data_IF_964597253414
#
_entry.id   IF_964597253414
#
_cell.length_a   1.000
_cell.length_b   1.000
_cell.length_c   1.000
_cell.angle_alpha   90.00
_cell.angle_beta   90.00
_cell.angle_gamma   90.00
#
_symmetry.space_group_name_H-M   'P 1'
#
loop_
_entity.id
_entity.type
_entity.pdbx_description
1 polymer ?
#
# COMPACT_ATOMS: atom_id res chain seq x y z
N UNK A 1 14.31 24.72 -24.79
CA UNK A 1 14.36 23.79 -23.54
C UNK A 1 13.85 24.37 -22.17
N UNK A 2 13.82 25.54 -22.41
CA UNK A 2 13.10 26.30 -21.08
C UNK A 2 11.60 26.09 -21.10
N UNK A 3 10.91 26.39 -22.22
CA UNK A 3 9.63 26.07 -22.08
C UNK A 3 9.17 24.38 -21.99
N UNK A 4 9.62 23.62 -22.36
CA UNK A 4 9.50 22.32 -21.87
C UNK A 4 9.70 21.77 -20.37
N UNK A 5 10.67 22.49 -19.93
CA UNK A 5 11.08 22.51 -18.66
C UNK A 5 9.94 22.81 -17.63
N UNK A 6 9.51 24.22 -17.98
CA UNK A 6 8.47 24.82 -17.70
C UNK A 6 7.28 23.75 -17.65
N UNK A 7 6.82 23.69 -18.43
CA UNK A 7 5.74 22.40 -18.89
C UNK A 7 5.79 21.31 -18.39
N UNK A 8 6.95 20.34 -18.09
CA UNK A 8 7.20 19.37 -17.06
C UNK A 8 7.08 19.92 -15.71
N UNK A 9 7.22 20.91 -14.86
CA UNK A 9 7.29 21.25 -14.21
C UNK A 9 6.21 21.50 -13.19
N UNK A 10 5.27 22.07 -14.18
CA UNK A 10 4.05 22.32 -14.07
C UNK A 10 2.70 21.11 -14.29
N UNK A 11 3.47 19.69 -15.16
CA UNK A 11 3.14 18.77 -15.06
C UNK A 11 2.95 17.76 -13.58
N UNK A 12 4.57 17.97 -13.64
CA UNK A 12 4.94 17.15 -12.10
C UNK A 12 4.39 17.79 -10.72
N UNK A 13 4.03 19.27 -10.79
CA UNK A 13 3.27 19.25 -9.58
C UNK A 13 1.95 19.29 -9.81
N UNK A 14 1.20 18.54 -10.52
CA UNK A 14 -0.10 18.27 -10.37
C UNK A 14 0.02 17.23 -9.25
N UNK A 15 -1.17 17.60 -8.11
CA UNK A 15 -0.62 16.94 -7.02
C UNK A 15 -1.02 15.27 -7.44
N UNK A 16 -2.04 15.19 -8.33
CA UNK A 16 -2.56 13.62 -8.47
C UNK A 16 -1.55 13.03 -9.30
N UNK A 17 -0.74 13.53 -10.13
CA UNK A 17 0.49 12.53 -10.86
C UNK A 17 1.53 12.19 -9.39
N UNK A 18 1.56 13.40 -8.32
CA UNK A 18 2.38 13.01 -7.58
C UNK A 18 2.11 11.68 -6.13
N UNK A 19 0.80 12.14 -6.05
CA UNK A 19 0.88 11.14 -5.50
C UNK A 19 0.62 9.58 -5.95
N UNK A 20 0.19 9.65 -7.10
CA UNK A 20 0.33 8.56 -7.78
C UNK A 20 1.86 7.77 -7.80
N UNK A 21 2.62 8.59 -8.12
CA UNK A 21 4.33 8.64 -8.03
C UNK A 21 4.57 7.54 -6.82
N UNK A 22 4.23 8.79 -5.83
CA UNK A 22 4.61 7.79 -4.32
C UNK A 22 3.95 6.80 -3.83
N UNK A 23 2.56 6.89 -4.57
CA UNK A 23 2.26 4.87 -4.28
C UNK A 23 2.47 4.18 -5.01
N UNK A 24 3.45 4.12 -6.65
CA UNK A 24 3.75 3.55 -6.90
C UNK A 24 5.61 3.02 -6.36
N UNK A 25 5.87 4.35 -6.21
CA UNK A 25 7.52 3.72 -5.34
C UNK A 25 7.30 2.87 -4.11
N UNK A 26 6.03 3.25 -3.48
CA UNK A 26 6.14 2.82 -1.73
C UNK A 26 5.51 1.33 -2.58
N UNK A 27 4.32 1.17 -3.12
CA UNK A 27 3.64 -0.57 -3.59
C UNK A 27 5.60 -1.07 -3.84
N UNK A 28 6.28 -0.57 -4.74
CA UNK A 28 7.10 -1.40 -5.37
C UNK A 28 8.38 -1.89 -4.43
N UNK A 29 8.79 -0.57 -3.29
CA UNK A 29 9.47 -0.99 -1.92
C UNK A 29 9.03 -2.15 -1.21
N UNK A 30 7.64 -2.42 -1.09
CA UNK A 30 7.36 -2.69 -0.33
C UNK A 30 6.94 -4.18 -1.07
N UNK A 31 6.91 -4.31 -2.18
CA UNK A 31 6.75 -5.59 -2.81
C UNK A 31 8.22 -6.41 -2.59
N UNK A 32 9.21 -5.33 -2.67
CA UNK A 32 10.74 -6.03 -2.97
C UNK A 32 11.13 -6.62 -0.90
N UNK A 33 10.59 -6.32 -0.25
CA UNK A 33 10.74 -6.22 1.00
C UNK A 33 9.96 -8.16 1.56
N UNK A 34 8.34 -8.15 0.94
CA UNK A 34 7.90 -9.20 1.11
C UNK A 34 8.90 -10.36 0.30
N UNK A 35 9.40 -10.21 -1.13
CA UNK A 35 9.59 -11.28 -2.20
C UNK A 35 11.29 -11.40 -1.12
N UNK A 36 12.25 -10.26 -0.24
CA UNK A 36 12.88 -10.66 0.54
C UNK A 36 12.78 -12.01 1.09
N UNK A 37 11.31 -11.39 2.11
CA UNK A 37 11.19 -12.35 3.31
C UNK A 37 10.65 -14.01 2.67
N UNK A 38 10.27 -14.32 1.48
CA UNK A 38 9.69 -15.24 0.96
C UNK A 38 10.98 -16.01 1.16
N UNK A 39 11.89 -15.21 -0.08
CA UNK A 39 12.95 -15.56 -0.53
C UNK A 39 13.96 -16.22 0.39
N UNK A 40 14.05 -15.51 1.98
CA UNK A 40 15.17 -15.81 3.06
C UNK A 40 14.28 -16.85 3.86
N UNK A 41 13.09 -17.06 3.88
CA UNK A 41 12.70 -17.69 4.76
C UNK A 41 11.53 -18.85 4.74
N UNK A 42 10.83 -18.66 3.49
CA UNK A 42 10.01 -19.35 3.08
C UNK A 42 10.39 -20.55 1.93
N UNK A 43 11.09 -19.78 1.10
CA UNK A 43 11.62 -20.82 0.17
C UNK A 43 12.60 -21.97 0.39
N UNK A 44 13.41 -21.40 1.96
CA UNK A 44 14.75 -23.11 2.34
C UNK A 44 13.38 -23.81 3.39
N UNK A 45 12.68 -23.14 3.69
CA UNK A 45 11.82 -23.94 4.37
C UNK A 45 10.70 -25.02 3.54
N UNK A 46 10.51 -24.53 2.49
CA UNK A 46 9.44 -24.97 1.24
C UNK A 46 10.70 -26.60 1.01
N UNK A 47 11.84 -25.67 0.15
CA UNK A 47 12.88 -26.90 0.14
C UNK A 47 13.20 -27.55 0.81
N UNK A 48 13.28 -27.33 2.16
CA UNK A 48 13.83 -28.43 2.86
C UNK A 48 12.36 -29.49 3.32
N UNK A 49 11.33 -28.85 3.21
CA UNK A 49 10.42 -30.37 3.49
C UNK A 49 9.85 -30.92 2.27
N UNK A 50 9.70 -30.33 0.80
CA UNK A 50 9.54 -30.91 -0.54
C UNK A 50 10.83 -31.63 -1.19
N UNK A 51 11.86 -31.74 -0.33
CA UNK A 51 13.33 -32.48 -0.83
C UNK A 51 13.57 -31.18 -1.77
N UNK A 52 15.03 -31.86 -1.50
CA UNK A 52 15.90 -30.80 -2.56
C UNK A 52 15.48 -30.59 -4.19
N UNK A 53 14.33 -31.80 -4.84
CA UNK A 53 13.70 -31.39 -5.92
C UNK A 53 12.37 -32.04 -5.59
N UNK A 54 11.24 -30.79 -6.15
CA UNK A 54 10.04 -31.67 -6.74
C UNK A 54 10.54 -32.18 -7.92
N UNK A 55 11.12 -33.41 -7.75
CA UNK A 55 12.49 -34.12 -8.74
C UNK A 55 11.26 -34.88 -9.89
N UNK A 56 10.66 -33.76 -10.64
CA UNK A 56 9.78 -33.48 -11.92
C UNK A 56 9.86 -33.53 -13.12
N UNK A 57 11.33 -34.25 -13.31
CA UNK A 57 11.58 -34.09 -15.22
C UNK A 57 10.62 -35.50 -15.84
N UNK A 58 9.30 -35.25 -16.55
CA UNK A 58 9.08 -35.56 -17.55
C UNK A 58 10.16 -35.36 -18.88
N UNK A 59 10.80 -36.36 -19.07
CA UNK A 59 11.44 -36.63 -20.26
C UNK A 59 10.70 -36.17 -21.61
N UNK A 60 10.30 -35.49 -22.56
CA UNK A 60 9.88 -35.62 -23.56
C UNK A 60 10.66 -35.67 -24.96
N UNK A 61 10.87 -36.94 -25.16
CA UNK A 61 11.65 -37.62 -25.90
C UNK A 61 12.86 -37.52 -25.98
N UNK A 62 13.84 -38.17 -26.58
CA UNK A 62 15.24 -38.61 -26.20
C UNK A 62 16.13 -37.53 -26.81
N UNK A 63 15.20 -36.23 -26.31
CA UNK A 63 16.16 -34.94 -26.84
C UNK A 63 16.61 -34.08 -26.02
N UNK A 64 16.15 -34.57 -25.09
CA UNK A 64 17.58 -33.59 -23.74
C UNK A 64 16.31 -32.34 -23.14
N UNK A 65 15.23 -32.25 -23.26
CA UNK A 65 14.50 -31.23 -22.80
C UNK A 65 13.17 -31.89 -21.62
N UNK A 66 13.66 -31.26 -20.59
CA UNK A 66 13.00 -31.39 -19.51
C UNK A 66 11.90 -30.60 -18.61
N UNK A 67 10.39 -31.00 -19.08
CA UNK A 67 9.27 -30.37 -18.20
C UNK A 67 9.59 -30.20 -17.31
N UNK A 68 10.04 -29.10 -16.09
CA UNK A 68 10.32 -28.85 -14.59
C UNK A 68 9.20 -29.04 -14.29
N UNK A 69 8.02 -29.34 -13.86
CA UNK A 69 6.86 -29.29 -13.24
C UNK A 69 7.21 -29.10 -12.19
N UNK A 70 8.20 -29.80 -11.39
CA UNK A 70 8.45 -29.10 -10.03
C UNK A 70 9.18 -27.74 -9.67
N UNK A 71 9.71 -27.03 -10.60
CA UNK A 71 9.87 -25.92 -10.43
C UNK A 71 8.49 -24.57 -10.46
N UNK A 72 7.36 -25.05 -11.30
CA UNK A 72 6.48 -24.45 -11.33
C UNK A 72 5.46 -24.78 -9.53
N UNK A 73 5.52 -25.70 -9.51
CA UNK A 73 4.44 -25.90 -8.18
C UNK A 73 5.46 -25.38 -7.12
N UNK A 74 6.54 -24.79 -6.96
CA UNK A 74 7.73 -24.38 -6.21
C UNK A 74 6.67 -23.02 -6.44
N UNK A 75 7.21 -22.27 -7.97
CA UNK A 75 6.51 -21.01 -7.81
C UNK A 75 5.16 -20.89 -7.16
N UNK A 76 4.02 -22.18 -7.40
CA UNK A 76 2.75 -21.77 -7.25
C UNK A 76 2.36 -21.66 -5.36
N UNK A 77 3.40 -22.60 -5.12
CA UNK A 77 3.79 -22.32 -3.41
C UNK A 77 3.97 -21.22 -3.19
N UNK A 78 5.04 -20.97 -3.53
CA UNK A 78 5.53 -19.25 -3.14
C UNK A 78 4.40 -18.29 -3.10
N UNK A 79 4.03 -18.02 -4.64
CA UNK A 79 3.04 -17.20 -4.47
C UNK A 79 1.94 -17.29 -3.94
N UNK A 80 1.46 -18.58 -3.44
CA UNK A 80 0.43 -18.50 -2.42
C UNK A 80 0.79 -17.79 -0.37
N UNK A 81 2.09 -18.42 -0.84
CA UNK A 81 2.70 -17.84 0.93
C UNK A 81 3.20 -16.54 0.53
N UNK A 82 3.48 -15.63 -0.57
CA UNK A 82 3.73 -14.33 -0.61
C UNK A 82 2.38 -13.22 0.07
N UNK A 83 1.22 -14.53 -0.98
CA UNK A 83 0.14 -13.75 -0.67
C UNK A 83 -0.86 -13.76 0.44
N UNK A 84 -0.41 -14.67 1.23
CA UNK A 84 -0.31 -14.59 2.79
C UNK A 84 0.02 -14.02 3.98
N UNK A 85 1.25 -13.44 3.28
CA UNK A 85 2.30 -13.09 4.26
C UNK A 85 1.52 -11.50 3.85
N UNK A 86 1.29 -10.53 2.93
CA UNK A 86 0.86 -9.80 2.56
C UNK A 86 -0.29 -9.59 3.08
N UNK A 87 -1.42 -10.84 3.29
CA UNK A 87 -2.17 -10.42 3.76
C UNK A 87 -2.37 -10.24 5.64
N UNK A 88 -1.65 -11.07 6.26
CA UNK A 88 -1.33 -11.40 7.74
C UNK A 88 -0.20 -9.52 8.03
N UNK A 89 0.67 -9.13 7.18
CA UNK A 89 0.84 -7.90 7.49
C UNK A 89 0.25 -6.78 7.16
N UNK A 90 -0.73 -6.50 6.21
CA UNK A 90 -2.44 -5.34 6.43
C UNK A 90 -2.70 -5.88 7.37
N UNK A 91 -3.21 -6.79 7.40
CA UNK A 91 -4.10 -7.02 8.83
C UNK A 91 -3.51 -6.56 10.51
N UNK A 92 -2.14 -7.01 10.19
CA UNK A 92 -1.13 -6.23 11.12
C UNK A 92 -1.65 -4.63 11.76
N UNK A 93 -0.99 -4.07 10.12
CA UNK A 93 -1.40 -2.76 9.94
C UNK A 93 -2.21 -2.40 10.37
N UNK A 94 -3.15 -2.77 9.50
CA UNK A 94 -4.77 -2.46 9.89
C UNK A 94 -5.55 -2.67 11.38
N UNK A 95 -5.12 -3.79 12.02
CA UNK A 95 -5.30 -3.38 13.69
C UNK A 95 -4.43 -3.17 14.47
N UNK A 96 -2.84 -2.56 14.19
CA UNK A 96 -2.64 -1.61 14.74
C UNK A 96 -3.21 -0.23 14.92
N UNK A 97 -3.50 0.31 13.11
CA UNK A 97 -3.98 1.33 12.68
C UNK A 97 -5.59 1.55 13.54
N UNK A 98 -6.06 0.65 13.41
CA UNK A 98 -7.50 0.27 14.93
C UNK A 98 -7.23 0.61 15.97
N UNK A 99 -5.90 0.20 16.71
CA UNK A 99 -5.64 0.05 17.79
C UNK A 99 -5.30 2.12 18.26
N UNK A 100 -4.68 2.28 17.17
CA UNK A 100 -4.06 4.05 17.25
C UNK A 100 -5.61 4.72 17.11
N UNK A 101 -6.99 4.26 16.25
CA UNK A 101 -7.72 4.77 15.90
C UNK A 101 -8.44 5.63 16.93
N UNK A 102 -8.12 5.43 18.06
CA UNK A 102 -8.67 6.29 19.14
C UNK A 102 -8.34 7.52 19.65
N UNK A 103 -7.12 8.27 18.79
CA UNK A 103 -6.70 9.20 19.17
C UNK A 103 -6.20 10.06 17.63
N UNK A 104 -6.78 9.86 16.27
CA UNK A 104 -6.25 9.83 15.29
C UNK A 104 -7.04 9.92 13.65
N UNK A 105 -8.15 9.58 13.84
CA UNK A 105 -8.92 10.14 12.75
C UNK A 105 -8.82 11.27 12.51
N UNK A 106 -8.77 11.84 11.57
CA UNK A 106 -9.15 13.22 10.84
C UNK A 106 -10.51 13.34 10.64
N UNK A 107 -11.25 13.49 11.79
CA UNK A 107 -12.33 13.90 11.68
C UNK A 107 -12.40 15.86 11.33
N UNK A 108 -12.72 16.26 10.38
CA UNK A 108 -12.58 17.55 9.73
C UNK A 108 -12.89 18.05 11.15
N UNK A 109 -12.11 18.65 11.58
CA UNK A 109 -11.49 19.42 12.79
C UNK A 109 -12.41 20.98 12.34
N UNK A 110 -13.03 21.33 11.03
CA UNK A 110 -13.33 22.64 10.17
C UNK A 110 -14.85 22.17 10.01
N UNK A 111 -15.73 22.82 10.31
CA UNK A 111 -17.29 23.32 9.48
C UNK A 111 -17.61 24.65 8.95
N UNK A 112 -18.09 24.48 8.35
CA UNK A 112 -18.55 25.78 7.46
C UNK A 112 -19.29 26.06 8.11
N UNK A 113 -19.06 28.00 8.24
CA UNK A 113 -20.01 28.80 8.92
C UNK A 113 -21.29 29.21 7.89
N UNK A 114 -22.27 29.05 8.51
CA UNK A 114 -23.73 29.45 8.00
C UNK A 114 -23.67 31.01 7.38
N UNK A 115 -23.16 31.66 8.03
CA UNK A 115 -23.14 33.16 7.65
C UNK A 115 -21.89 33.75 6.66
N UNK A 116 -20.70 32.99 6.52
CA UNK A 116 -20.04 33.27 5.48
C UNK A 116 -19.16 32.58 5.16
N UNK A 117 -19.40 31.21 4.96
CA UNK A 117 -19.40 30.20 4.33
C UNK A 117 -17.48 29.94 4.48
N UNK A 118 -17.10 30.31 5.61
CA UNK A 118 -15.53 30.38 5.61
C UNK A 118 -15.18 28.98 6.84
N UNK A 119 -14.08 28.47 6.63
CA UNK A 119 -13.89 27.26 7.29
C UNK A 119 -13.84 27.78 9.21
N UNK A 120 -14.21 27.37 9.95
CA UNK A 120 -14.56 26.92 11.39
C UNK A 120 -14.19 26.11 12.38
N UNK A 121 -13.22 25.90 13.31
CA UNK A 121 -13.32 24.75 13.89
C UNK A 121 -15.01 24.64 14.31
N UNK A 122 -14.80 23.31 14.72
CA UNK A 122 -16.43 22.96 15.42
C UNK A 122 -16.67 23.29 16.01
N UNK A 123 -15.85 23.39 17.78
CA UNK A 123 -15.94 23.91 18.64
C UNK A 123 -15.98 25.67 19.01
N UNK A 124 -15.99 26.12 17.94
CA UNK A 124 -15.87 27.83 18.01
C UNK A 124 -17.27 28.58 17.81
N UNK A 125 -17.52 29.11 18.56
CA UNK A 125 -18.77 29.58 19.67
C UNK A 125 -18.74 31.17 18.87
N UNK A 126 -17.36 31.72 18.18
CA UNK A 126 -17.33 33.19 17.29
C UNK A 126 -16.57 32.33 16.04
N UNK A 127 -17.43 33.02 14.82
CA UNK A 127 -16.37 33.00 13.43
C UNK A 127 -15.45 33.68 13.65
N UNK A 128 -14.05 33.30 13.02
CA UNK A 128 -12.81 34.14 13.00
C UNK A 128 -12.73 35.07 11.84
N UNK A 129 -13.57 34.73 10.54
CA UNK A 129 -14.09 35.46 9.46
C UNK A 129 -15.17 36.26 9.26
N UNK A 130 -16.05 36.31 10.11
CA UNK A 130 -17.36 37.21 10.32
C UNK A 130 -17.81 37.88 11.67
N UNK A 131 -16.87 37.52 12.92
CA UNK A 131 -17.09 37.74 13.67
C UNK A 131 -18.61 37.15 14.65
N UNK A 132 -19.41 36.69 13.19
CA UNK A 132 -20.70 36.23 14.09
C UNK A 132 -20.77 35.06 14.85
N UNK A 133 -21.63 34.91 16.08
CA UNK A 133 -21.85 33.85 17.11
C UNK A 133 -22.44 32.80 16.17
N UNK A 134 -21.40 31.59 16.61
CA UNK A 134 -22.60 30.40 15.39
C UNK A 134 -22.25 29.32 16.55
N UNK A 135 -23.54 28.69 16.79
CA UNK A 135 -24.00 27.73 17.86
C UNK A 135 -23.23 26.89 17.55
N UNK A 136 -22.70 26.25 18.99
CA UNK A 136 -21.45 24.95 18.63
C UNK A 136 -21.85 23.79 18.34
N UNK A 137 -22.13 22.99 17.33
CA UNK A 137 -22.20 21.38 16.98
C UNK A 137 -21.85 20.97 18.32
N UNK A 138 -22.95 20.11 19.00
CA UNK A 138 -23.09 19.06 19.67
C UNK A 138 -21.95 17.67 19.14
N UNK A 139 -21.11 17.04 19.53
CA UNK A 139 -20.62 15.82 18.88
C UNK A 139 -21.75 14.60 18.77
#
# INVERSE_FOLDING_TARGET
>A
MKKFLEEFKEFALKGNVMSLAIGVIIGGAFQSLVTAFTDCFITPIINSIGGAEIGGHFQIFHTGQYIEYGAFISAVINFIIMAFVIFVIMKGINAIMDLGKKKEKTAPLTRKCPYCMGEIDIKATKCMHCTSDVPPVQE
#
